data_IF_270586008835
#
_entry.id   IF_270586008835
#
_cell.length_a   1.000
_cell.length_b   1.000
_cell.length_c   1.000
_cell.angle_alpha   90.00
_cell.angle_beta   90.00
_cell.angle_gamma   90.00
#
_symmetry.space_group_name_H-M   'P 1'
#
loop_
_entity.id
_entity.type
_entity.pdbx_description
1 polymer ?
#
# COMPACT_ATOMS: atom_id res chain seq x y z
N UNK A 1 -37.47 0.08 -21.25
CA UNK A 1 -36.50 -0.91 -21.44
C UNK A 1 -35.60 -1.24 -19.94
N UNK A 2 -36.11 -1.24 -18.69
CA UNK A 2 -35.28 -1.19 -17.65
C UNK A 2 -34.20 -2.02 -17.75
N UNK A 3 -33.13 -2.17 -17.08
CA UNK A 3 -31.15 -2.57 -16.90
C UNK A 3 -31.34 -2.92 -15.41
N UNK A 4 -31.93 -4.82 -15.56
CA UNK A 4 -31.71 -5.19 -14.37
C UNK A 4 -30.56 -5.30 -13.17
N UNK A 5 -30.39 -5.01 -12.29
CA UNK A 5 -29.69 -5.28 -11.38
C UNK A 5 -28.85 -6.25 -11.04
N UNK A 6 -27.67 -6.75 -11.34
CA UNK A 6 -27.51 -8.39 -11.08
C UNK A 6 -27.26 -8.20 -9.32
N UNK A 7 -28.99 -9.10 -9.15
CA UNK A 7 -28.47 -9.43 -7.59
C UNK A 7 -27.82 -10.37 -7.01
N UNK A 8 -26.74 -9.87 -6.54
CA UNK A 8 -25.81 -11.24 -5.93
C UNK A 8 -26.39 -11.61 -4.85
N UNK A 9 -27.04 -12.79 -4.93
CA UNK A 9 -27.51 -13.55 -3.66
C UNK A 9 -26.12 -13.50 -2.32
N UNK A 10 -26.81 -12.55 -1.43
CA UNK A 10 -25.69 -12.90 -0.10
C UNK A 10 -26.06 -14.40 0.32
N UNK A 11 -25.03 -15.47 0.13
CA UNK A 11 -25.04 -16.43 0.50
C UNK A 11 -24.62 -16.99 2.22
N UNK A 12 -25.85 -17.40 2.74
CA UNK A 12 -25.24 -17.45 4.53
C UNK A 12 -24.22 -18.02 4.03
N UNK A 13 -23.23 -17.70 5.33
CA UNK A 13 -22.25 -18.16 5.61
C UNK A 13 -22.47 -19.36 6.19
N UNK A 14 -21.16 -20.68 5.85
CA UNK A 14 -21.21 -21.36 6.38
C UNK A 14 -20.58 -21.00 8.01
N UNK A 15 -20.95 -21.66 8.83
CA UNK A 15 -21.14 -21.66 9.87
C UNK A 15 -19.25 -22.04 10.02
N UNK A 16 -18.71 -21.22 10.89
CA UNK A 16 -17.18 -21.24 10.61
C UNK A 16 -16.58 -21.67 9.30
N UNK A 17 -16.29 -21.17 8.25
CA UNK A 17 -15.33 -21.39 7.72
C UNK A 17 -13.73 -21.33 8.45
N UNK A 18 -13.52 -22.34 8.62
CA UNK A 18 -11.96 -21.99 8.82
C UNK A 18 -10.97 -21.64 8.12
N UNK A 19 -10.70 -20.54 7.59
CA UNK A 19 -9.40 -20.49 7.06
C UNK A 19 -8.24 -20.82 7.43
N UNK A 20 -7.59 -21.80 6.50
CA UNK A 20 -6.72 -22.16 6.69
C UNK A 20 -5.32 -20.91 7.26
N UNK A 21 -4.80 -21.49 8.38
CA UNK A 21 -4.55 -20.32 9.57
C UNK A 21 -3.28 -19.31 8.76
N UNK A 22 -3.99 -17.34 8.78
CA UNK A 22 -3.20 -16.68 7.89
C UNK A 22 -2.32 -16.61 8.51
N UNK A 23 -0.87 -16.62 7.95
CA UNK A 23 -0.12 -15.98 8.65
C UNK A 23 -0.45 -14.59 9.31
N UNK A 24 -0.37 -15.01 10.59
CA UNK A 24 -0.58 -13.86 12.02
C UNK A 24 0.42 -12.53 11.19
N UNK A 25 1.29 -12.68 10.70
CA UNK A 25 2.35 -11.76 9.67
C UNK A 25 1.65 -10.69 9.11
N UNK A 26 0.18 -11.23 8.67
CA UNK A 26 -0.26 -10.18 7.24
C UNK A 26 -1.16 -9.30 7.54
N UNK A 27 -1.93 -9.41 9.08
CA UNK A 27 -3.24 -8.91 9.09
C UNK A 27 -4.64 -8.44 9.08
N UNK A 28 -4.63 -9.71 8.73
CA UNK A 28 -6.74 -9.67 8.33
C UNK A 28 -7.33 -10.62 9.57
N UNK A 29 -8.11 -10.24 9.95
CA UNK A 29 -8.82 -11.07 11.02
C UNK A 29 -10.10 -10.44 10.68
N UNK A 30 -10.82 -11.90 10.85
CA UNK A 30 -12.63 -11.87 10.82
C UNK A 30 -13.03 -11.00 11.74
N UNK A 31 -13.81 -9.84 11.69
CA UNK A 31 -14.27 -9.04 13.10
C UNK A 31 -15.19 -10.60 13.63
N UNK A 32 -14.29 -10.51 15.55
CA UNK A 32 -15.47 -11.25 15.95
C UNK A 32 -16.50 -10.45 16.88
N UNK A 33 -17.70 -11.14 16.97
CA UNK A 33 -18.61 -10.00 17.92
C UNK A 33 -18.84 -9.44 18.86
N UNK A 34 -17.51 -9.50 19.34
CA UNK A 34 -16.82 -8.56 20.63
C UNK A 34 -16.31 -7.49 19.99
N UNK A 35 -15.93 -7.42 18.88
CA UNK A 35 -14.93 -5.85 18.06
C UNK A 35 -15.43 -4.78 17.96
N UNK A 36 -15.36 -4.28 18.95
CA UNK A 36 -15.74 -2.44 19.13
C UNK A 36 -14.46 -1.91 18.45
N UNK A 37 -14.71 -1.69 16.78
CA UNK A 37 -13.86 -1.43 16.05
C UNK A 37 -14.43 -0.11 15.47
N UNK A 38 -14.10 0.99 14.88
CA UNK A 38 -14.74 2.43 13.97
C UNK A 38 -15.05 1.26 12.51
N UNK A 39 -16.45 2.12 12.22
CA UNK A 39 -16.35 1.87 10.60
C UNK A 39 -15.30 2.51 9.86
N UNK A 40 -14.59 1.79 8.61
CA UNK A 40 -13.88 2.59 8.10
C UNK A 40 -14.23 3.21 7.03
N UNK A 41 -15.95 3.44 6.55
CA UNK A 41 -16.06 4.80 5.88
C UNK A 41 -16.45 5.67 6.48
N UNK A 42 -16.76 5.59 7.97
CA UNK A 42 -17.22 6.89 8.63
C UNK A 42 -15.59 7.45 9.04
N UNK A 43 -15.07 6.90 9.41
CA UNK A 43 -13.12 6.61 9.89
C UNK A 43 -12.88 8.06 8.50
N UNK A 44 -12.81 7.16 7.27
CA UNK A 44 -12.15 7.78 6.16
C UNK A 44 -13.08 9.14 4.93
N UNK A 45 -14.24 8.81 5.78
CA UNK A 45 -14.81 9.78 4.39
C UNK A 45 -15.71 11.05 5.14
N UNK A 46 -15.55 10.91 6.05
CA UNK A 46 -15.87 12.01 7.28
C UNK A 46 -14.74 12.97 7.73
N UNK A 47 -15.12 14.44 7.62
CA UNK A 47 -14.26 15.41 8.34
C UNK A 47 -13.46 15.42 9.43
N UNK A 48 -14.55 14.71 10.38
CA UNK A 48 -14.37 14.27 12.24
C UNK A 48 -13.31 13.25 11.85
N UNK A 49 -13.08 12.20 11.32
CA UNK A 49 -12.49 10.86 10.76
C UNK A 49 -11.00 11.16 10.29
N UNK A 50 -11.24 12.00 9.37
CA UNK A 50 -10.02 12.15 9.09
C UNK A 50 -9.38 13.17 9.66
N UNK A 51 -9.67 14.11 10.55
CA UNK A 51 -8.80 14.84 11.14
C UNK A 51 -8.16 14.15 12.52
N UNK A 52 -8.70 12.81 13.23
CA UNK A 52 -8.13 11.77 13.25
C UNK A 52 -6.59 11.33 13.15
N UNK A 53 -7.13 10.92 11.67
CA UNK A 53 -6.11 10.20 10.81
C UNK A 53 -4.94 11.35 10.75
N UNK A 54 -5.47 12.52 10.30
CA UNK A 54 -4.15 13.70 9.97
C UNK A 54 -3.72 14.12 11.29
N UNK A 55 -4.30 13.89 12.31
CA UNK A 55 -3.52 14.00 13.67
C UNK A 55 -2.42 12.80 13.89
N UNK A 56 -2.45 11.52 13.42
CA UNK A 56 -2.11 10.64 13.64
C UNK A 56 -0.53 10.55 12.42
N UNK A 57 -0.81 11.45 11.44
CA UNK A 57 0.28 11.80 10.77
C UNK A 57 1.23 12.45 11.40
N UNK A 58 0.63 13.41 11.99
CA UNK A 58 1.80 14.60 12.33
C UNK A 58 2.21 14.24 13.85
N UNK A 59 1.37 12.87 14.34
CA UNK A 59 2.13 12.70 16.00
C UNK A 59 3.72 11.33 15.10
N UNK A 60 3.12 10.60 13.51
CA UNK A 60 4.53 10.12 13.12
C UNK A 60 5.62 10.78 12.58
N UNK A 61 4.99 12.05 12.05
CA UNK A 61 5.99 12.49 10.79
C UNK A 61 6.74 13.98 10.87
N UNK A 62 5.44 14.25 12.32
CA UNK A 62 6.11 15.95 12.60
C UNK A 62 5.28 16.98 12.06
N UNK A 63 5.45 18.12 11.89
CA UNK A 63 4.52 19.41 11.89
C UNK A 63 3.93 19.42 10.16
N UNK A 64 3.29 18.93 9.84
CA UNK A 64 3.09 18.39 8.39
C UNK A 64 1.66 19.16 7.82
N UNK A 65 1.92 20.03 6.84
CA UNK A 65 0.83 20.61 6.48
C UNK A 65 -0.21 19.81 6.08
N UNK A 66 -1.58 20.77 5.74
CA UNK A 66 -2.54 19.86 5.53
C UNK A 66 -2.63 18.93 4.65
N UNK A 67 -2.24 19.41 2.91
CA UNK A 67 -1.45 18.92 2.04
C UNK A 67 -0.72 17.41 2.24
N UNK A 68 0.60 17.90 3.01
CA UNK A 68 1.17 16.67 3.50
C UNK A 68 0.64 15.19 4.13
N UNK A 69 -0.41 16.16 5.45
CA UNK A 69 -1.05 15.21 6.05
C UNK A 69 -2.09 14.37 5.14
N UNK A 70 -2.87 14.90 3.89
CA UNK A 70 -3.44 14.33 2.99
C UNK A 70 -2.88 12.86 2.01
N UNK A 71 -1.38 13.35 1.53
CA UNK A 71 -0.76 12.91 0.90
C UNK A 71 -0.22 11.10 1.85
N UNK A 72 0.42 11.64 2.74
CA UNK A 72 0.96 10.34 3.75
C UNK A 72 0.12 9.89 4.45
N UNK A 73 -1.03 10.21 4.74
CA UNK A 73 -2.28 9.37 5.44
C UNK A 73 -2.64 8.47 4.56
N UNK A 74 -2.72 8.59 3.14
CA UNK A 74 -3.58 8.16 1.98
C UNK A 74 -2.58 7.24 1.14
N UNK A 75 -1.08 7.47 1.53
CA UNK A 75 -0.42 6.18 0.95
C UNK A 75 0.29 5.29 2.26
N UNK A 76 0.16 6.05 3.31
CA UNK A 76 0.24 4.73 4.19
C UNK A 76 -1.20 4.03 4.70
N UNK A 77 -1.90 4.70 4.32
CA UNK A 77 -3.57 3.59 4.50
C UNK A 77 -3.44 2.81 3.23
N UNK A 78 -3.54 3.21 1.86
CA UNK A 78 -3.02 2.02 0.90
C UNK A 78 -2.22 1.34 0.92
N UNK A 79 -1.10 1.18 1.53
CA UNK A 79 -0.28 0.18 2.03
C UNK A 79 -0.96 -0.53 2.91
N UNK A 80 -1.13 0.16 4.06
CA UNK A 80 -1.16 -0.79 5.50
C UNK A 80 -2.56 -1.82 5.15
N UNK A 81 -3.51 -1.35 4.10
CA UNK A 81 -5.26 -2.02 4.00
C UNK A 81 -4.84 -3.50 2.20
N UNK A 82 -3.41 -2.68 1.49
CA UNK A 82 -3.44 -3.38 0.51
C UNK A 82 -2.78 -4.81 0.87
N UNK A 83 -1.74 -4.63 1.53
CA UNK A 83 -1.12 -5.72 2.33
C UNK A 83 -1.82 -7.29 2.42
N UNK A 84 -2.88 -6.92 3.54
CA UNK A 84 -3.91 -8.08 3.74
C UNK A 84 -4.44 -8.71 3.00
N UNK A 85 -5.54 -7.92 2.09
CA UNK A 85 -5.89 -7.63 0.63
C UNK A 85 -5.21 -8.57 -0.73
N UNK A 86 -3.86 -8.14 -0.71
CA UNK A 86 -3.36 -8.77 -1.71
C UNK A 86 -2.39 -10.35 -1.24
N UNK A 87 -2.32 -10.28 0.18
CA UNK A 87 -2.06 -11.51 0.92
C UNK A 87 -2.76 -12.66 0.67
N UNK A 88 -4.18 -12.55 0.85
CA UNK A 88 -5.31 -13.32 0.94
C UNK A 88 -5.29 -14.06 -0.28
N UNK A 89 -5.38 -12.74 -1.32
CA UNK A 89 -5.41 -13.11 -3.13
C UNK A 89 -4.15 -13.86 -3.41
N UNK A 90 -3.11 -13.38 -3.37
CA UNK A 90 -1.89 -14.50 -3.59
C UNK A 90 -1.94 -15.85 -3.02
N UNK A 91 -2.43 -15.97 -1.58
CA UNK A 91 -2.71 -17.34 -1.01
C UNK A 91 -3.45 -18.29 -1.17
N UNK A 92 -5.00 -17.45 -1.31
CA UNK A 92 -6.34 -18.44 -1.52
C UNK A 92 -6.80 -18.27 -3.01
N UNK A 93 -6.47 -17.12 -3.66
CA UNK A 93 -7.28 -16.92 -5.02
C UNK A 93 -8.50 -16.03 -4.67
N UNK A 94 -8.47 -15.12 -3.45
CA UNK A 94 -9.88 -14.39 -3.03
C UNK A 94 -9.15 -13.50 -2.62
N UNK A 95 -10.52 -12.80 -2.89
CA UNK A 95 -10.49 -10.99 -2.62
C UNK A 95 -11.68 -10.95 -1.57
N UNK A 96 -11.11 -10.30 -0.58
CA UNK A 96 -12.41 -9.53 0.34
C UNK A 96 -13.37 -8.72 -0.13
N UNK A 97 -14.12 -8.32 0.07
CA UNK A 97 -14.47 -7.50 -0.30
C UNK A 97 -14.15 -6.24 -0.01
N UNK A 98 -13.95 -4.87 -1.03
CA UNK A 98 -13.40 -3.51 -0.43
C UNK A 98 -14.29 -2.73 -0.52
N UNK A 99 -15.59 -2.84 -0.58
CA UNK A 99 -16.65 -1.63 -0.45
C UNK A 99 -16.42 -1.10 1.23
N UNK A 100 -16.05 -0.25 1.62
CA UNK A 100 -16.20 0.51 3.37
C UNK A 100 -16.84 0.05 4.25
N UNK A 101 -18.02 -0.90 3.71
CA UNK A 101 -18.96 -0.59 5.00
C UNK A 101 -19.08 -1.67 5.14
N UNK A 102 -17.71 -3.05 4.60
CA UNK A 102 -17.57 -4.39 5.04
C UNK A 102 -16.60 -3.89 6.03
N UNK A 103 -16.06 -3.05 6.26
CA UNK A 103 -14.93 -2.93 7.25
C UNK A 103 -14.56 -2.07 8.60
N UNK A 104 -13.82 -2.50 9.38
CA UNK A 104 -13.96 -2.12 10.81
C UNK A 104 -12.28 -1.99 11.12
N UNK A 105 -12.10 -0.34 11.47
CA UNK A 105 -10.45 -0.33 12.32
C UNK A 105 -10.15 -0.34 13.33
N UNK A 106 -9.67 -1.01 13.88
CA UNK A 106 -9.32 -0.71 15.51
C UNK A 106 -7.47 -0.03 15.67
N UNK A 107 -6.98 1.03 16.20
CA UNK A 107 -5.80 1.53 16.28
C UNK A 107 -4.77 0.47 17.20
N UNK A 108 -4.03 0.07 17.25
CA UNK A 108 -3.11 -0.55 18.79
C UNK A 108 -1.93 0.47 18.90
N UNK A 109 -1.29 0.54 19.91
CA UNK A 109 -0.19 1.22 19.74
C UNK A 109 1.10 -0.26 19.58
N UNK A 110 1.93 0.14 18.91
CA UNK A 110 2.74 -0.61 18.71
C UNK A 110 4.07 0.42 18.69
N UNK A 111 5.00 -0.29 19.68
CA UNK A 111 6.42 0.06 20.27
C UNK A 111 7.49 -0.22 19.13
N UNK A 112 8.53 0.68 18.46
CA UNK A 112 9.81 0.01 18.11
C UNK A 112 10.77 0.80 18.66
N UNK A 113 11.69 0.10 19.24
CA UNK A 113 13.16 0.84 19.83
C UNK A 113 13.77 1.24 17.78
N UNK A 114 14.09 2.46 17.83
CA UNK A 114 15.13 3.10 16.82
C UNK A 114 16.35 2.36 17.39
N UNK A 115 17.26 2.48 16.03
CA UNK A 115 19.02 2.10 16.32
C UNK A 115 19.69 2.48 17.11
N UNK A 116 19.22 3.79 17.08
CA UNK A 116 19.64 4.84 18.60
C UNK A 116 19.20 4.51 19.84
N UNK A 117 18.38 3.60 20.07
CA UNK A 117 18.21 3.28 21.02
C UNK A 117 16.48 4.62 21.84
N UNK A 118 16.20 5.07 20.92
CA UNK A 118 14.74 5.78 20.86
C UNK A 118 13.64 4.74 20.97
N UNK A 119 12.57 4.74 21.77
CA UNK A 119 11.23 4.31 21.64
C UNK A 119 10.50 5.19 20.82
N UNK A 120 9.90 4.28 19.85
CA UNK A 120 8.92 5.20 18.86
C UNK A 120 7.22 4.25 19.35
N UNK A 121 6.38 5.16 19.46
CA UNK A 121 5.56 4.93 19.78
C UNK A 121 4.23 5.21 18.56
N UNK A 122 3.85 4.30 17.65
CA UNK A 122 3.02 4.66 16.62
C UNK A 122 1.29 3.77 17.06
N UNK A 123 0.57 4.24 16.52
CA UNK A 123 -0.65 3.82 16.59
C UNK A 123 -1.00 2.89 15.05
N UNK A 124 -0.94 1.19 14.81
CA UNK A 124 -1.14 0.49 13.74
C UNK A 124 -2.11 0.28 13.52
N UNK A 125 -2.85 0.00 12.41
CA UNK A 125 -3.79 0.02 12.00
C UNK A 125 -4.62 -1.56 12.12
N UNK A 126 -5.75 -1.76 12.65
CA UNK A 126 -5.73 -3.45 12.48
C UNK A 126 -7.00 -3.26 11.86
N UNK A 127 -7.19 -4.07 10.66
CA UNK A 127 -8.47 -4.23 9.76
C UNK A 127 -9.10 -5.07 9.78
N UNK A 128 -10.46 -5.43 10.02
CA UNK A 128 -11.75 -6.25 10.73
C UNK A 128 -12.69 -6.41 9.29
N UNK A 129 -12.73 -7.11 9.03
CA UNK A 129 -13.73 -7.47 7.74
C UNK A 129 -14.84 -7.99 8.70
N UNK A 130 -16.14 -7.38 8.15
CA UNK A 130 -17.30 -7.91 8.88
C UNK A 130 -17.94 -8.97 7.96
N UNK A 131 -17.91 -9.06 6.39
CA UNK A 131 -18.19 -10.01 5.32
C UNK A 131 -17.25 -10.07 4.52
N UNK A 132 -17.25 -12.08 4.58
CA UNK A 132 -16.27 -12.06 3.34
C UNK A 132 -17.34 -11.96 2.16
N UNK A 133 -17.41 -11.28 1.63
CA UNK A 133 -18.12 -11.49 -0.02
C UNK A 133 -16.67 -11.82 -0.60
N UNK A 134 -16.53 -13.06 -0.53
CA UNK A 134 -15.42 -14.21 -0.87
C UNK A 134 -15.64 -13.92 -2.59
N UNK A 135 -15.15 -12.96 -3.55
CA UNK A 135 -14.69 -13.62 -4.90
C UNK A 135 -14.05 -14.64 -4.37
N UNK A 136 -14.67 -15.87 -4.64
CA UNK A 136 -14.01 -17.27 -4.81
C UNK A 136 -13.44 -17.22 -6.50
N UNK A 137 -12.25 -17.56 -6.39
CA UNK A 137 -11.46 -17.93 -7.70
C UNK A 137 -12.37 -18.49 -8.91
N UNK A 138 -13.61 -18.02 -9.25
CA UNK A 138 -13.96 -18.25 -10.90
C UNK A 138 -13.08 -18.03 -11.49
N UNK A 139 -12.87 -19.10 -12.76
CA UNK A 139 -12.30 -18.86 -13.72
C UNK A 139 -12.01 -18.16 -14.96
N UNK A 140 -12.65 -16.56 -13.69
CA UNK A 140 -12.44 -15.04 -15.01
C UNK A 140 -10.66 -15.21 -15.19
N UNK A 141 -10.56 -14.99 -16.21
CA UNK A 141 -10.01 -14.80 -16.92
C UNK A 141 -9.21 -12.96 -17.08
N UNK A 142 -9.87 -12.48 -16.63
CA UNK A 142 -10.10 -11.22 -15.74
C UNK A 142 -9.78 -10.39 -15.14
N UNK A 143 -9.25 -11.10 -13.64
CA UNK A 143 -9.11 -11.12 -12.20
C UNK A 143 -8.48 -9.77 -12.15
N UNK A 144 -7.72 -8.88 -12.97
CA UNK A 144 -7.02 -7.61 -12.81
C UNK A 144 -7.88 -6.74 -13.26
N UNK A 145 -8.82 -6.76 -14.37
CA UNK A 145 -9.68 -5.38 -13.84
C UNK A 145 -10.87 -5.82 -13.22
N UNK A 146 -11.37 -6.76 -12.13
CA UNK A 146 -12.12 -6.77 -11.59
C UNK A 146 -11.66 -6.02 -10.56
N UNK A 147 -10.23 -6.25 -10.05
CA UNK A 147 -9.27 -5.75 -8.42
C UNK A 147 -9.24 -4.43 -8.99
N UNK A 148 -9.38 -4.09 -10.54
CA UNK A 148 -8.52 -2.59 -10.80
C UNK A 148 -10.22 -1.35 -10.56
N UNK A 149 -11.00 -2.11 -10.41
CA UNK A 149 -12.42 -1.76 -10.89
C UNK A 149 -13.03 -1.54 -9.08
N UNK A 150 -12.53 -2.53 -8.57
CA UNK A 150 -12.95 -2.67 -6.64
C UNK A 150 -11.90 -1.85 -6.32
N UNK A 151 -10.90 -1.20 -6.40
CA UNK A 151 -9.77 -0.27 -5.85
C UNK A 151 -10.11 1.19 -6.71
N UNK A 152 -10.90 0.94 -7.48
CA UNK A 152 -11.11 2.53 -7.95
C UNK A 152 -12.34 3.02 -7.31
N UNK A 153 -13.44 2.12 -7.46
CA UNK A 153 -14.79 2.25 -6.13
C UNK A 153 -14.57 2.55 -4.81
N UNK A 154 -12.95 1.90 -4.06
CA UNK A 154 -12.89 1.89 -2.61
C UNK A 154 -12.12 2.90 -2.59
N UNK A 155 -11.20 3.69 -3.26
CA UNK A 155 -10.37 4.87 -2.77
C UNK A 155 -10.97 5.94 -3.50
N UNK A 156 -12.06 6.01 -4.20
CA UNK A 156 -12.71 7.55 -4.82
C UNK A 156 -13.22 7.86 -3.55
N UNK A 157 -14.41 7.58 -2.72
CA UNK A 157 -15.02 8.61 -1.55
C UNK A 157 -13.73 8.87 -0.47
N UNK A 158 -12.43 8.06 -0.46
CA UNK A 158 -11.66 8.47 0.71
C UNK A 158 -10.64 9.98 -0.49
N UNK A 159 -10.51 9.58 -1.70
CA UNK A 159 -9.83 10.80 -2.27
C UNK A 159 -10.62 12.29 -2.56
N UNK A 160 -11.78 11.98 -2.33
CA UNK A 160 -12.85 13.33 -2.59
C UNK A 160 -12.62 13.62 -0.91
N UNK A 161 -12.97 12.87 -0.23
CA UNK A 161 -12.97 13.43 0.95
C UNK A 161 -11.82 14.20 1.49
N UNK A 162 -10.65 13.37 1.21
CA UNK A 162 -9.18 13.95 1.44
C UNK A 162 -8.84 15.26 0.77
N UNK A 163 -9.34 15.06 -0.62
CA UNK A 163 -8.99 16.59 -1.46
C UNK A 163 -9.89 17.56 -0.93
N UNK A 164 -10.75 17.29 -0.38
CA UNK A 164 -11.92 18.45 -0.04
C UNK A 164 -11.36 19.01 1.51
N UNK A 165 -10.55 17.96 2.73
CA UNK A 165 -10.51 18.30 3.78
C UNK A 165 -8.72 19.01 3.70
N UNK A 166 -7.52 18.51 2.76
CA UNK A 166 -6.54 18.84 2.80
C UNK A 166 -6.26 20.02 1.93
N UNK A 167 -6.97 20.46 1.12
CA UNK A 167 -7.07 20.86 -0.25
C UNK A 167 -6.27 20.46 -1.14
N UNK A 168 -5.90 19.57 -1.15
CA UNK A 168 -4.98 18.98 -2.57
C UNK A 168 -5.66 18.26 -3.67
N UNK A 169 -5.56 18.23 -4.72
CA UNK A 169 -5.64 18.23 -6.25
C UNK A 169 -6.28 16.73 -5.70
N UNK A 170 -7.24 15.96 -6.15
CA UNK A 170 -7.15 14.13 -6.74
C UNK A 170 -6.17 13.50 -7.02
N UNK A 171 -5.67 14.51 -8.35
CA UNK A 171 -4.67 13.44 -9.23
C UNK A 171 -3.40 13.05 -8.44
N UNK A 172 -2.69 13.50 -7.86
CA UNK A 172 -1.75 13.27 -6.67
C UNK A 172 -1.77 12.18 -5.96
N UNK A 173 -3.10 12.94 -5.38
CA UNK A 173 -3.63 11.35 -4.41
C UNK A 173 -3.63 10.04 -4.66
N UNK A 174 -4.27 10.02 -6.43
CA UNK A 174 -4.28 9.19 -6.75
C UNK A 174 -3.05 8.11 -7.71
N UNK A 175 -1.77 8.95 -7.46
CA UNK A 175 -0.31 8.73 -7.88
C UNK A 175 -0.13 7.89 -6.43
N UNK A 176 -0.28 8.70 -5.51
CA UNK A 176 0.11 7.58 -4.05
C UNK A 176 -0.03 6.77 -4.18
N UNK A 177 -1.76 6.45 -4.59
CA UNK A 177 -2.15 5.04 -4.48
C UNK A 177 -1.82 4.76 -5.21
N UNK A 178 -1.38 4.93 -6.49
CA UNK A 178 -0.68 4.15 -7.48
C UNK A 178 0.49 3.20 -7.07
N UNK A 179 1.46 4.28 -6.27
CA UNK A 179 3.13 3.99 -5.78
C UNK A 179 2.27 2.90 -4.56
N UNK A 180 1.50 3.33 -3.97
CA UNK A 180 0.77 2.08 -2.65
C UNK A 180 0.72 0.85 -3.27
N UNK A 181 0.09 0.45 -4.45
CA UNK A 181 -0.26 -0.37 -4.90
C UNK A 181 1.33 -1.37 -5.10
N UNK A 182 2.17 -0.43 -6.11
CA UNK A 182 3.36 -0.85 -6.35
C UNK A 182 4.21 -1.69 -4.99
N UNK A 183 4.06 -1.07 -4.29
CA UNK A 183 5.32 -1.50 -2.97
C UNK A 183 4.08 -2.67 -2.07
N UNK A 184 3.12 -2.52 -2.40
CA UNK A 184 2.37 -3.87 -1.37
C UNK A 184 2.39 -4.81 -2.46
N UNK A 185 2.02 -5.13 -3.55
CA UNK A 185 2.68 -6.14 -4.46
C UNK A 185 3.91 -6.72 -4.24
N UNK A 186 4.87 -5.53 -4.21
CA UNK A 186 6.08 -5.97 -4.21
C UNK A 186 6.72 -7.11 -2.82
N UNK A 187 5.88 -6.42 -2.09
CA UNK A 187 6.24 -7.09 -0.83
C UNK A 187 5.96 -7.89 -0.33
N UNK A 188 4.49 -8.40 -0.85
CA UNK A 188 3.95 -9.96 -0.70
C UNK A 188 4.62 -10.81 -1.97
N UNK A 189 4.79 -10.25 -3.08
CA UNK A 189 5.62 -10.92 -3.60
C UNK A 189 6.89 -11.26 -3.57
N UNK A 190 7.81 -10.50 -2.91
CA UNK A 190 8.98 -11.07 -1.82
C UNK A 190 8.48 -12.00 -0.56
N UNK A 191 7.70 -11.85 -0.15
CA UNK A 191 7.61 -12.55 0.87
C UNK A 191 6.83 -14.02 0.45
N UNK A 192 6.94 -14.31 -0.51
CA UNK A 192 5.65 -15.24 -1.29
C UNK A 192 6.70 -15.85 -2.26
N UNK A 193 7.53 -15.63 -2.60
CA UNK A 193 8.63 -16.00 -3.43
C UNK A 193 7.91 -15.64 -4.63
N UNK A 194 7.32 -14.80 -4.88
CA UNK A 194 6.47 -14.29 -6.60
C UNK A 194 6.60 -13.18 -7.23
N UNK A 195 7.99 -12.74 -6.64
CA UNK A 195 8.18 -11.14 -6.82
C UNK A 195 7.98 -10.28 -8.19
N UNK A 196 8.47 -11.33 -9.06
CA UNK A 196 8.32 -10.89 -10.68
C UNK A 196 6.54 -10.89 -11.20
N UNK A 197 5.90 -12.12 -10.85
CA UNK A 197 4.22 -11.84 -11.51
C UNK A 197 3.67 -10.76 -10.33
N UNK A 198 3.82 -10.54 -9.02
CA UNK A 198 3.53 -9.54 -8.40
C UNK A 198 3.66 -8.33 -9.11
N UNK A 199 4.68 -8.06 -9.47
CA UNK A 199 5.35 -6.84 -10.15
C UNK A 199 4.33 -6.43 -11.29
N UNK A 200 4.29 -7.59 -12.30
CA UNK A 200 3.55 -7.40 -13.62
C UNK A 200 2.08 -7.15 -12.79
N UNK A 201 1.15 -7.91 -12.43
CA UNK A 201 0.04 -7.57 -12.18
C UNK A 201 -0.05 -6.27 -11.51
N UNK A 202 0.93 -5.42 -10.52
CA UNK A 202 1.01 -3.87 -9.71
C UNK A 202 0.93 -2.98 -11.61
N UNK A 203 2.03 -3.56 -12.13
CA UNK A 203 1.46 -2.32 -13.41
C UNK A 203 0.17 -2.72 -14.14
N UNK A 204 -0.43 -4.01 -14.52
CA UNK A 204 -1.13 -4.17 -15.33
C UNK A 204 -2.17 -3.29 -14.56
N UNK A 205 -2.12 -2.71 -13.57
CA UNK A 205 -3.32 -2.12 -12.62
C UNK A 205 -3.01 -0.55 -12.67
N UNK A 206 -1.79 -0.38 -13.05
CA UNK A 206 -1.57 1.20 -12.63
C UNK A 206 -0.87 1.70 -13.75
N UNK A 207 -1.19 0.89 -14.81
CA UNK A 207 -0.83 1.70 -16.04
C UNK A 207 -1.79 1.37 -17.10
N UNK A 208 -3.12 1.36 -16.57
CA UNK A 208 -4.41 1.72 -16.91
C UNK A 208 -4.87 2.50 -17.58
N UNK A 209 -4.75 3.13 -19.21
CA UNK A 209 -4.79 4.39 -19.23
C UNK A 209 -6.03 4.62 -19.31
N UNK A 210 -6.98 6.22 -19.21
CA UNK A 210 -8.39 6.20 -18.99
C UNK A 210 -8.39 6.57 -17.69
N UNK A 211 -8.13 6.21 -16.47
CA UNK A 211 -8.18 5.91 -15.36
C UNK A 211 -7.51 6.90 -14.15
N UNK A 212 -8.16 7.07 -12.90
CA UNK A 212 -7.53 8.25 -12.43
C UNK A 212 -6.10 7.30 -11.67
N UNK A 213 -5.74 6.11 -11.47
CA UNK A 213 -4.93 5.32 -11.23
C UNK A 213 -3.77 5.41 -12.10
N UNK A 214 -4.24 5.93 -13.03
CA UNK A 214 -2.98 5.87 -14.25
C UNK A 214 -1.69 6.56 -13.68
N UNK A 215 -0.72 5.63 -13.89
CA UNK A 215 0.58 6.35 -13.40
C UNK A 215 1.62 6.02 -14.34
N UNK A 216 2.42 6.37 -15.41
CA UNK A 216 2.87 6.27 -16.11
C UNK A 216 4.60 6.34 -15.54
N UNK A 217 4.91 6.39 -14.67
CA UNK A 217 5.93 6.64 -13.54
C UNK A 217 6.13 5.67 -12.55
N UNK A 218 5.10 5.35 -12.15
CA UNK A 218 5.05 4.30 -10.65
C UNK A 218 5.34 3.03 -11.54
N UNK A 219 6.60 2.33 -10.50
CA UNK A 219 6.86 1.10 -11.20
C UNK A 219 7.84 0.51 -10.47
N UNK A 220 8.92 -0.13 -10.95
CA UNK A 220 9.78 -0.85 -10.47
C UNK A 220 11.29 -0.68 -10.62
N UNK A 221 12.52 -0.68 -10.07
CA UNK A 221 13.73 -0.66 -10.35
C UNK A 221 14.85 -1.07 -9.34
N UNK A 222 15.43 -2.00 -10.21
CA UNK A 222 16.61 -3.27 -9.88
C UNK A 222 17.73 -2.93 -9.92
N UNK A 223 18.26 -3.08 -8.56
CA UNK A 223 20.01 -2.74 -8.58
C UNK A 223 20.75 -4.31 -7.98
N UNK A 224 21.66 -4.57 -8.92
CA UNK A 224 22.49 -5.46 -8.72
C UNK A 224 23.84 -5.48 -8.12
N UNK A 225 23.53 -5.67 -6.83
CA UNK A 225 24.99 -5.98 -5.65
C UNK A 225 25.85 -7.01 -6.34
N UNK A 226 27.35 -6.76 -6.16
CA UNK A 226 28.08 -7.57 -6.76
C UNK A 226 29.43 -7.52 -5.47
N UNK A 227 29.83 -8.66 -5.28
CA UNK A 227 31.44 -8.94 -4.79
C UNK A 227 31.99 -8.27 -4.76
N UNK A 228 32.70 -7.36 -3.69
CA UNK A 228 33.60 -6.63 -4.27
C UNK A 228 35.08 -7.32 -4.52
N UNK A 229 35.36 -8.54 -4.09
CA UNK A 229 36.31 -9.03 -4.47
C UNK A 229 36.25 -9.91 -5.93
N UNK A 230 35.09 -9.70 -6.12
CA UNK A 230 34.73 -10.82 -7.63
C UNK A 230 33.49 -9.88 -8.17
N UNK A 231 33.75 -9.17 -8.80
CA UNK A 231 32.52 -8.53 -9.66
C UNK A 231 32.14 -8.97 -10.68
N UNK A 232 31.95 -10.22 -10.90
CA UNK A 232 31.74 -11.28 -12.32
C UNK A 232 30.38 -11.84 -10.78
N UNK A 233 30.72 -11.99 -9.62
CA UNK A 233 29.62 -12.94 -8.63
C UNK A 233 28.78 -11.69 -8.13
N UNK A 234 27.31 -12.16 -8.53
CA UNK A 234 26.64 -11.00 -8.00
C UNK A 234 25.89 -11.64 -6.27
N UNK A 235 26.09 -10.54 -5.42
CA UNK A 235 25.68 -11.40 -3.84
C UNK A 235 24.18 -10.85 -4.16
N UNK A 236 23.09 -10.17 -4.63
CA UNK A 236 22.13 -9.72 -4.33
C UNK A 236 21.44 -8.97 -5.58
N UNK A 237 19.81 -8.89 -6.06
CA UNK A 237 19.43 -8.24 -6.31
C UNK A 237 18.50 -7.53 -5.89
N UNK A 238 18.27 -6.22 -5.51
CA UNK A 238 17.16 -5.24 -4.94
C UNK A 238 16.67 -4.97 -5.64
N UNK A 239 15.09 -5.17 -5.60
CA UNK A 239 13.54 -4.52 -6.13
C UNK A 239 13.61 -3.26 -5.56
N UNK A 240 13.08 -2.23 -6.15
CA UNK A 240 12.85 -0.99 -5.72
C UNK A 240 11.40 -0.53 -5.99
N UNK A 241 10.63 0.14 -5.53
CA UNK A 241 9.53 1.16 -6.14
C UNK A 241 9.48 2.13 -6.43
N UNK A 242 9.84 2.30 -7.72
CA UNK A 242 9.49 4.06 -7.95
C UNK A 242 8.33 4.73 -8.19
N UNK A 243 8.14 5.59 -7.15
CA UNK A 243 7.28 6.78 -7.06
C UNK A 243 7.24 7.58 -8.26
N UNK A 244 5.63 7.62 -8.69
CA UNK A 244 4.69 8.32 -9.85
C UNK A 244 4.32 9.57 -8.75
N UNK A 245 4.13 9.01 -7.60
CA UNK A 245 3.55 10.42 -6.63
C UNK A 245 4.51 11.04 -5.35
N UNK A 246 3.94 12.28 -5.70
CA UNK A 246 4.78 13.02 -4.30
C UNK A 246 4.18 13.03 -2.74
N UNK A 247 4.70 12.34 -2.08
CA UNK A 247 4.08 12.40 -0.82
C UNK A 247 4.62 13.39 0.05
N UNK A 248 4.67 14.87 -0.21
CA UNK A 248 5.49 15.97 0.46
C UNK A 248 6.00 15.55 1.54
N UNK A 249 6.61 14.66 2.02
CA UNK A 249 7.51 14.32 2.88
C UNK A 249 8.43 15.07 3.31
N UNK A 250 9.49 15.34 2.45
CA UNK A 250 9.86 16.73 2.41
C UNK A 250 10.08 18.39 2.71
N UNK A 251 8.39 18.31 2.38
CA UNK A 251 8.46 20.18 3.35
C UNK A 251 7.40 19.40 5.09
N UNK A 252 8.12 18.26 5.67
CA UNK A 252 7.70 18.25 7.22
C UNK A 252 8.64 18.28 7.56
N UNK A 253 9.26 19.18 8.72
CA UNK A 253 10.02 19.40 9.52
C UNK A 253 11.81 19.13 8.89
N UNK A 254 12.51 18.64 9.16
CA UNK A 254 13.96 18.12 8.54
C UNK A 254 14.10 17.12 7.29
N UNK A 255 13.13 16.60 7.26
CA UNK A 255 12.98 15.30 6.24
C UNK A 255 12.98 15.90 4.83
N UNK A 256 14.32 14.20 4.36
CA UNK A 256 14.64 14.79 3.20
C UNK A 256 13.84 14.16 1.88
N UNK A 257 14.15 14.15 0.62
CA UNK A 257 13.45 13.20 -0.67
C UNK A 257 14.30 12.18 -0.13
N UNK A 258 12.76 10.49 -0.12
CA UNK A 258 13.54 9.44 -0.31
C UNK A 258 14.18 9.09 -1.84
N UNK A 259 14.66 8.18 -1.41
CA UNK A 259 15.79 7.69 -2.48
C UNK A 259 15.02 7.29 -4.01
N UNK A 260 13.29 6.63 -3.32
CA UNK A 260 12.55 6.77 -5.09
C UNK A 260 11.64 7.43 -5.54
N UNK A 261 12.09 9.05 -4.60
CA UNK A 261 11.43 10.50 -4.59
C UNK A 261 11.12 10.71 -6.59
N UNK A 262 9.66 11.08 -6.51
CA UNK A 262 9.87 11.39 -8.12
C UNK A 262 10.41 12.92 -8.63
N UNK A 263 10.53 13.77 -7.92
CA UNK A 263 11.33 14.96 -7.58
C UNK A 263 12.78 14.80 -8.03
N UNK A 264 13.49 13.35 -8.17
CA UNK A 264 15.40 13.49 -7.75
C UNK A 264 15.15 13.26 -9.28
N UNK A 265 16.44 13.86 -9.75
CA UNK A 265 16.66 14.01 -11.04
C UNK A 265 17.07 11.99 -11.71
N UNK A 266 16.61 11.55 -12.50
CA UNK A 266 17.45 10.27 -12.93
C UNK A 266 18.47 9.34 -12.26
N UNK A 267 19.73 10.07 -12.28
CA UNK A 267 20.88 10.07 -12.46
C UNK A 267 21.60 10.13 -10.44
N UNK A 268 20.48 10.96 -9.95
CA UNK A 268 20.48 11.03 -8.52
C UNK A 268 19.68 10.11 -7.96
N UNK A 269 18.66 9.81 -8.02
CA UNK A 269 17.79 8.85 -7.92
C UNK A 269 18.09 7.26 -7.88
N UNK A 270 18.74 7.02 -9.32
CA UNK A 270 20.41 5.81 -9.52
C UNK A 270 20.96 5.69 -8.39
N UNK A 271 21.54 6.83 -8.48
CA UNK A 271 23.13 6.84 -7.30
C UNK A 271 22.22 6.22 -5.48
N UNK A 272 20.90 7.36 -5.29
CA UNK A 272 20.17 7.12 -4.06
C UNK A 272 20.21 5.54 -3.89
N UNK A 273 19.59 4.82 -4.74
CA UNK A 273 19.30 3.64 -5.22
C UNK A 273 20.27 2.54 -4.99
N UNK A 274 21.47 2.86 -5.27
CA UNK A 274 22.52 2.18 -5.42
C UNK A 274 23.29 2.13 -4.23
N UNK A 275 22.96 3.50 -3.21
CA UNK A 275 23.87 3.67 -1.56
C UNK A 275 22.71 2.86 -0.98
N UNK A 276 21.39 2.55 -0.98
CA UNK A 276 20.38 1.74 -0.33
C UNK A 276 20.63 0.30 -0.60
N UNK A 277 21.34 -0.12 -2.06
CA UNK A 277 21.23 -1.41 -1.86
C UNK A 277 22.56 -1.73 -1.03
N UNK A 278 23.65 -1.23 -1.67
CA UNK A 278 24.84 -1.64 -1.49
C UNK A 278 25.06 -1.30 0.45
N UNK A 279 24.39 -0.69 1.08
CA UNK A 279 24.58 -0.62 2.04
C UNK A 279 23.70 -1.50 3.33
N UNK A 280 22.76 -2.41 2.36
CA UNK A 280 21.81 -3.44 2.96
C UNK A 280 22.92 -5.17 2.82
N UNK A 281 23.90 -4.80 1.67
CA UNK A 281 24.80 -5.69 1.86
C UNK A 281 25.75 -5.77 2.36
N UNK A 282 25.96 -4.33 2.94
CA UNK A 282 27.47 -4.11 3.67
C UNK A 282 28.90 -3.64 2.80
N UNK A 283 28.61 -3.29 1.57
CA UNK A 283 29.52 -3.33 0.53
C UNK A 283 29.35 -1.49 0.80
N UNK A 284 30.53 -0.68 0.15
CA UNK A 284 30.90 0.02 -0.41
C UNK A 284 30.52 0.78 -1.96
N UNK A 285 29.71 1.52 -1.83
CA UNK A 285 29.27 1.86 -3.73
C UNK A 285 30.44 1.69 -4.67
N UNK A 286 31.87 2.33 -4.58
CA UNK A 286 32.75 2.56 -4.69
C UNK A 286 33.25 0.81 -5.48
N UNK A 287 33.33 0.46 -4.78
CA UNK A 287 33.48 -0.86 -5.01
C UNK A 287 32.91 -1.70 -6.19
N UNK A 288 31.82 -1.11 -6.42
CA UNK A 288 30.44 -1.76 -7.81
C UNK A 288 31.09 -1.13 -8.53
N UNK A 289 30.95 -1.91 -9.88
CA UNK A 289 30.74 -2.12 -11.21
C UNK A 289 29.99 -1.16 -11.55
N UNK A 290 30.84 0.02 -12.70
CA UNK A 290 29.82 0.95 -13.40
C UNK A 290 28.92 1.00 -14.24
#
# INVERSE_FOLDING_TARGET
MSAANPTVDALPLPATVTLPSFPPALGLSMVPDAVKGVSLRKQLTTAQGLAHCFSAVNATYGDADSRAQGTLFIGAYAYEFLLPVLASWLQGGQIPSLDLDNWKVKYEPTRVTKPNGQELVYHKPHFYLSALEGWRRQDHQDWRAILHGALLHHFSPIVDAIAEQSGMREGPLWKVIADSICIAFLMVGKHRDCEQAAREAALSIVHQRGTPLYSKRSGFHDVTVYDPNDTQTVLQTHSFRLRGGCCRIFTVDDHSYCSTCCFLKPDEQAKRLAEVACQREGVALDSQPR
#
